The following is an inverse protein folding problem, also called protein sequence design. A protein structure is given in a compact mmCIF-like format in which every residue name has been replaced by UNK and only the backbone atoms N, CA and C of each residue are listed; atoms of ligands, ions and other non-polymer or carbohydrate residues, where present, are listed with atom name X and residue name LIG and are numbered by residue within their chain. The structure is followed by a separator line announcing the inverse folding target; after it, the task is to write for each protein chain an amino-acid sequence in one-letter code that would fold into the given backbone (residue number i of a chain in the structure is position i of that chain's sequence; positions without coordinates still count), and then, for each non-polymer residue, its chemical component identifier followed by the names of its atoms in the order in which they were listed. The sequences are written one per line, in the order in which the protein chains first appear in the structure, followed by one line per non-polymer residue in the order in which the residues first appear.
data_IF_471125995551
#
_entry.id   IF_471125995551
#
_cell.length_a   1.000
_cell.length_b   1.000
_cell.length_c   1.000
_cell.angle_alpha   90.00
_cell.angle_beta   90.00
_cell.angle_gamma   90.00
#
_symmetry.space_group_name_H-M   'P 1'
#
loop_
_entity.id
_entity.type
_entity.pdbx_description
1 polymer ?
#
# COMPACT_ATOMS: atom_id res chain seq x y z
N UNK A 1 -42.20 -37.22 27.53
CA UNK A 1 -42.64 -36.23 27.14
C UNK A 1 -42.23 -35.06 27.16
N UNK A 2 -41.48 -34.12 27.34
CA UNK A 2 -41.17 -33.31 27.72
C UNK A 2 -42.07 -32.16 27.01
N UNK A 3 -42.72 -31.03 27.61
CA UNK A 3 -43.85 -29.52 26.73
C UNK A 3 -42.73 -28.69 27.61
N UNK A 4 -42.09 -27.80 26.58
CA UNK A 4 -41.91 -26.59 27.00
C UNK A 4 -43.06 -25.93 27.10
N UNK A 5 -42.31 -24.70 28.78
CA UNK A 5 -43.78 -24.09 29.64
C UNK A 5 -43.95 -22.60 27.64
N UNK A 6 -45.21 -22.82 28.26
CA UNK A 6 -45.74 -21.79 26.76
C UNK A 6 -45.30 -20.42 26.86
N UNK A 7 -44.71 -20.20 28.26
CA UNK A 7 -44.18 -18.89 28.70
C UNK A 7 -42.78 -18.84 27.32
N UNK A 8 -41.90 -19.90 27.83
CA UNK A 8 -40.61 -20.30 26.72
C UNK A 8 -41.01 -20.31 25.49
N UNK A 9 -41.94 -20.85 25.00
CA UNK A 9 -42.06 -20.90 23.55
C UNK A 9 -42.63 -19.61 23.11
N UNK A 10 -43.46 -19.08 23.96
CA UNK A 10 -43.59 -17.05 23.55
C UNK A 10 -42.42 -16.35 23.24
N UNK A 11 -41.65 -16.07 24.42
CA UNK A 11 -40.44 -15.81 24.71
C UNK A 11 -39.53 -16.51 23.19
N UNK A 12 -39.22 -17.42 23.03
CA UNK A 12 -38.36 -18.03 22.21
C UNK A 12 -38.74 -17.37 20.78
N UNK A 13 -40.20 -17.67 20.46
CA UNK A 13 -40.73 -16.79 18.80
C UNK A 13 -40.84 -15.16 19.32
N UNK A 14 -40.99 -14.41 19.89
CA UNK A 14 -41.03 -13.30 20.25
C UNK A 14 -39.30 -12.66 19.85
N UNK A 15 -38.62 -13.45 20.43
CA UNK A 15 -37.00 -13.46 19.99
C UNK A 15 -36.82 -13.47 18.85
N UNK A 16 -37.11 -14.33 17.84
CA UNK A 16 -37.11 -14.69 16.57
C UNK A 16 -37.33 -13.60 15.91
N UNK A 17 -39.05 -13.61 16.07
CA UNK A 17 -39.23 -12.25 15.16
C UNK A 17 -38.48 -10.81 15.60
N UNK A 18 -38.07 -10.58 16.86
CA UNK A 18 -37.11 -9.31 16.88
C UNK A 18 -35.68 -9.46 16.38
N UNK A 19 -35.43 -10.46 16.07
CA UNK A 19 -34.14 -10.96 15.18
C UNK A 19 -34.16 -10.58 13.55
N UNK A 20 -35.07 -11.02 13.43
CA UNK A 20 -35.70 -10.89 12.05
C UNK A 20 -36.14 -8.95 11.81
N UNK A 21 -36.75 -8.44 12.82
CA UNK A 21 -36.53 -7.18 12.40
C UNK A 21 -35.29 -6.55 12.64
N UNK A 22 -34.25 -7.07 13.45
CA UNK A 22 -33.82 -6.58 13.33
C UNK A 22 -32.33 -6.51 12.23
N UNK A 23 -32.72 -7.36 11.54
CA UNK A 23 -32.05 -7.84 10.14
C UNK A 23 -32.48 -6.90 9.13
N UNK A 24 -33.95 -6.66 9.30
CA UNK A 24 -34.45 -6.16 8.41
C UNK A 24 -34.09 -4.25 8.37
N UNK A 25 -34.05 -4.30 9.63
CA UNK A 25 -33.64 -2.67 10.25
C UNK A 25 -32.10 -2.48 9.61
N UNK A 26 -31.69 -3.35 9.83
CA UNK A 26 -29.54 -3.33 9.32
C UNK A 26 -29.61 -3.19 7.51
N UNK A 27 -30.25 -4.41 6.76
CA UNK A 27 -30.72 -3.84 5.22
C UNK A 27 -31.03 -2.65 5.02
N UNK A 28 -32.10 -2.00 5.69
CA UNK A 28 -32.36 -0.77 5.48
C UNK A 28 -31.59 0.28 5.34
N UNK A 29 -30.98 0.34 6.50
CA UNK A 29 -29.54 1.03 6.64
C UNK A 29 -28.83 0.71 5.61
N UNK A 30 -28.38 0.01 5.71
CA UNK A 30 -27.32 -0.51 4.65
C UNK A 30 -27.64 -0.34 3.02
N UNK A 31 -28.99 -0.55 2.60
CA UNK A 31 -29.34 -0.04 1.36
C UNK A 31 -29.19 1.60 1.43
N UNK A 32 -29.60 1.72 2.21
CA UNK A 32 -29.67 3.23 1.85
C UNK A 32 -28.46 4.07 1.90
N UNK A 33 -27.92 3.96 3.02
CA UNK A 33 -26.39 4.18 2.85
C UNK A 33 -25.58 4.24 1.44
N UNK A 34 -25.50 3.19 0.70
CA UNK A 34 -24.92 2.45 -0.37
C UNK A 34 -25.97 2.99 -1.41
N UNK A 35 -26.85 3.69 -0.88
CA UNK A 35 -28.01 4.06 -2.36
C UNK A 35 -27.65 5.79 -2.08
N UNK A 36 -26.88 6.33 -0.92
CA UNK A 36 -26.69 7.56 -1.08
C UNK A 36 -24.81 7.83 -1.14
N UNK A 37 -24.12 6.66 -1.10
CA UNK A 37 -22.87 6.90 -1.86
C UNK A 37 -22.78 6.34 -3.32
N UNK A 38 -23.53 5.49 -4.01
CA UNK A 38 -23.54 4.83 -5.14
C UNK A 38 -23.36 6.37 -6.28
N UNK A 39 -23.85 7.68 -6.53
CA UNK A 39 -23.31 8.50 -7.56
C UNK A 39 -22.12 8.48 -7.41
N UNK A 40 -21.47 8.68 -6.49
CA UNK A 40 -20.19 8.93 -5.64
C UNK A 40 -19.22 7.64 -6.37
N UNK A 41 -19.33 6.90 -6.98
CA UNK A 41 -18.64 5.65 -6.94
C UNK A 41 -17.34 6.00 -7.83
N UNK A 42 -17.70 6.39 -9.41
CA UNK A 42 -16.89 6.93 -10.19
C UNK A 42 -15.54 7.91 -9.49
N UNK A 43 -16.06 8.61 -8.35
CA UNK A 43 -14.97 9.83 -7.78
C UNK A 43 -14.63 9.14 -6.89
N UNK A 44 -14.65 7.85 -6.13
CA UNK A 44 -13.98 6.74 -5.02
C UNK A 44 -13.07 6.36 -6.11
N UNK A 45 -13.69 5.89 -7.21
CA UNK A 45 -12.49 4.97 -8.43
C UNK A 45 -11.48 5.77 -8.71
N UNK A 46 -11.73 7.16 -9.12
CA UNK A 46 -10.54 8.31 -9.71
C UNK A 46 -9.54 8.51 -8.01
N UNK A 47 -10.20 8.80 -7.23
CA UNK A 47 -9.32 9.32 -5.89
C UNK A 47 -8.81 7.99 -5.57
N UNK A 48 -8.84 6.67 -5.70
CA UNK A 48 -7.68 6.06 -5.28
C UNK A 48 -6.09 5.52 -6.25
N UNK A 49 -6.29 5.74 -7.41
CA UNK A 49 -5.09 5.82 -7.83
C UNK A 49 -4.05 7.02 -7.44
N UNK A 50 -4.84 8.28 -7.24
CA UNK A 50 -4.48 9.76 -6.57
C UNK A 50 -3.78 9.21 -5.46
N UNK A 51 -4.54 8.99 -4.19
CA UNK A 51 -4.55 8.31 -2.56
C UNK A 51 -3.08 7.47 -3.29
N UNK A 52 -3.17 6.86 -3.70
CA UNK A 52 -1.63 5.60 -4.23
C UNK A 52 -0.76 6.18 -4.80
N UNK A 53 -0.72 7.52 -5.34
CA UNK A 53 0.53 8.17 -5.79
C UNK A 53 0.81 8.64 -4.55
N UNK A 54 0.18 9.73 -3.82
CA UNK A 54 0.07 10.26 -2.52
C UNK A 54 1.25 9.11 -1.74
N UNK A 55 0.51 8.28 -1.49
CA UNK A 55 0.90 7.48 -0.04
C UNK A 55 2.15 6.84 -0.52
N UNK A 56 2.79 6.05 -1.79
CA UNK A 56 3.59 5.70 -2.19
C UNK A 56 5.34 6.74 -2.33
N UNK A 57 4.49 8.11 -3.07
CA UNK A 57 5.72 9.10 -3.04
C UNK A 57 5.75 9.63 -1.36
N UNK A 58 5.13 9.46 -0.42
CA UNK A 58 5.27 9.78 1.38
C UNK A 58 6.17 8.91 1.70
N UNK A 59 5.81 7.50 1.45
CA UNK A 59 6.56 6.73 1.87
C UNK A 59 8.27 6.65 1.60
N UNK A 60 8.12 6.55 -0.23
CA UNK A 60 9.57 7.06 -0.73
C UNK A 60 10.57 8.05 0.11
N UNK A 61 9.68 9.01 0.17
CA UNK A 61 10.27 10.35 0.62
C UNK A 61 10.74 10.06 2.20
N UNK A 62 10.11 9.40 3.00
CA UNK A 62 10.42 9.06 4.49
C UNK A 62 11.08 8.23 4.62
N UNK A 63 11.10 6.63 3.68
CA UNK A 63 12.21 6.08 4.00
C UNK A 63 13.60 6.94 2.94
N UNK A 64 13.48 7.73 2.16
CA UNK A 64 14.89 8.12 1.52
C UNK A 64 15.81 8.98 2.34
N UNK A 65 14.60 9.77 3.30
CA UNK A 65 15.13 10.85 4.49
C UNK A 65 15.79 10.28 5.66
N UNK A 66 15.25 8.77 5.89
CA UNK A 66 15.83 7.70 7.17
C UNK A 66 16.89 7.31 6.75
N UNK A 67 17.45 6.88 5.20
CA UNK A 67 18.51 6.40 4.60
C UNK A 67 19.46 7.10 4.09
N UNK A 68 19.27 8.42 4.14
CA UNK A 68 20.30 9.13 3.22
C UNK A 68 20.15 9.19 2.03
N UNK A 69 19.02 9.03 1.37
CA UNK A 69 19.00 8.58 -0.16
C UNK A 69 18.70 10.21 -0.80
N UNK A 70 18.62 9.88 -1.62
CA UNK A 70 18.88 11.39 -2.57
C UNK A 70 18.29 10.92 -3.76
N UNK A 71 17.70 11.78 -4.45
CA UNK A 71 17.12 12.24 -5.81
C UNK A 71 17.92 11.68 -7.10
N UNK A 72 17.75 10.68 -7.65
CA UNK A 72 18.41 10.45 -9.19
C UNK A 72 18.24 11.51 -10.01
N UNK A 73 19.27 12.66 -10.52
CA UNK A 73 18.48 13.35 -11.61
C UNK A 73 18.64 12.00 -12.85
N UNK A 74 18.38 12.78 -13.44
CA UNK A 74 17.91 12.25 -15.05
C UNK A 74 19.88 12.27 -15.72
N UNK A 75 20.02 11.39 -16.46
CA UNK A 75 21.39 10.89 -17.04
C UNK A 75 20.55 10.92 -18.59
N UNK A 76 21.34 11.88 -19.59
CA UNK A 76 20.83 12.18 -20.98
C UNK A 76 22.37 11.79 -21.43
N UNK A 77 21.96 11.26 -23.11
CA UNK A 77 23.78 10.76 -23.79
C UNK A 77 24.58 11.24 -23.78
N UNK A 78 24.62 13.00 -23.03
CA UNK A 78 25.92 13.97 -23.10
C UNK A 78 26.24 13.99 -21.73
N UNK A 79 25.60 13.05 -20.73
CA UNK A 79 26.39 13.31 -19.19
C UNK A 79 26.72 11.45 -19.65
N UNK A 80 28.10 11.12 -19.17
CA UNK A 80 28.21 9.95 -18.03
C UNK A 80 27.89 9.79 -16.61
N UNK A 81 27.23 8.53 -16.73
CA UNK A 81 26.57 7.93 -15.21
C UNK A 81 27.24 8.37 -14.45
N UNK A 82 26.73 8.56 -13.34
CA UNK A 82 27.90 9.12 -12.09
C UNK A 82 27.32 9.04 -10.71
N UNK A 83 27.70 7.62 -10.35
CA UNK A 83 26.88 7.14 -9.05
C UNK A 83 28.13 7.18 -7.97
N UNK A 84 27.32 7.79 -7.07
CA UNK A 84 28.91 8.66 -5.42
C UNK A 84 28.09 7.96 -4.51
N UNK A 85 28.42 7.56 -3.59
CA UNK A 85 28.90 7.03 -2.26
C UNK A 85 27.29 6.08 -2.10
N UNK A 86 27.18 4.65 -2.96
CA UNK A 86 25.86 4.29 -3.63
C UNK A 86 26.00 2.66 -2.67
N UNK A 87 24.91 2.61 -1.33
CA UNK A 87 24.89 1.40 -0.88
C UNK A 87 23.76 0.52 -1.52
N UNK A 88 24.33 -0.66 -1.32
CA UNK A 88 23.24 -1.63 -1.76
C UNK A 88 21.84 -1.87 -0.66
N UNK A 89 20.77 -1.06 -1.24
CA UNK A 89 19.36 -1.29 -0.52
C UNK A 89 19.44 -2.03 0.81
N UNK A 90 19.76 -3.60 0.03
CA UNK A 90 19.32 -4.58 1.37
C UNK A 90 19.92 -4.87 2.17
N UNK A 91 21.83 -4.83 1.89
CA UNK A 91 22.39 -4.68 2.87
C UNK A 91 22.88 -3.74 3.86
N UNK A 92 21.59 -2.46 3.96
CA UNK A 92 21.98 -1.70 4.60
C UNK A 92 22.67 -0.87 4.85
N UNK A 93 22.62 -0.91 6.31
CA UNK A 93 24.15 -0.46 7.06
C UNK A 93 25.15 -1.00 7.44
N UNK A 94 25.31 -2.38 6.64
CA UNK A 94 26.95 -3.28 6.24
C UNK A 94 27.58 -3.07 4.97
N UNK A 95 26.41 -2.46 4.38
CA UNK A 95 27.05 -1.70 2.71
C UNK A 95 27.85 -0.91 2.99
N UNK A 96 29.25 -1.33 1.92
CA UNK A 96 30.00 -0.55 1.95
C UNK A 96 29.74 0.63 0.56
N UNK A 97 29.69 2.11 1.22
CA UNK A 97 29.62 2.77 0.04
C UNK A 97 30.39 2.74 -1.00
N UNK A 98 30.17 2.69 -2.21
CA UNK A 98 30.81 2.80 -3.73
C UNK A 98 30.57 3.68 -4.57
N UNK A 99 31.65 4.32 -4.92
CA UNK A 99 31.63 5.37 -6.41
C UNK A 99 31.55 4.22 -7.55
N UNK A 100 30.41 4.63 -8.28
CA UNK A 100 30.79 4.11 -10.34
C UNK A 100 30.64 5.02 -10.94
N UNK A 101 31.17 5.44 -12.13
CA UNK A 101 31.54 6.58 -12.78
C UNK A 101 31.54 5.79 -14.16
N UNK A 102 31.17 6.43 -14.76
CA UNK A 102 31.66 6.00 -16.57
C UNK A 102 32.02 7.34 -17.29
N UNK A 103 33.06 6.84 -18.35
CA UNK A 103 33.42 7.88 -19.00
C UNK A 103 32.65 8.18 -20.26
N UNK A 104 33.28 9.65 -20.39
CA UNK A 104 31.90 10.00 -21.84
C UNK A 104 31.95 8.88 -23.16
N UNK A 105 30.58 8.34 -23.73
CA UNK A 105 30.31 7.91 -24.72
C UNK A 105 30.69 6.31 -24.51
N UNK A 106 31.24 5.94 -23.35
CA UNK A 106 31.07 4.36 -22.26
C UNK A 106 29.95 4.03 -21.49
N UNK A 107 29.67 3.01 -22.30
CA UNK A 107 28.30 2.00 -21.64
C UNK A 107 29.02 0.79 -21.22
N UNK A 108 29.86 0.39 -21.02
CA UNK A 108 30.66 -1.10 -20.49
C UNK A 108 31.61 0.06 -19.47
N UNK A 109 31.82 -0.77 -18.47
CA UNK A 109 32.37 -1.33 -17.31
C UNK A 109 32.73 -2.12 -16.81
N UNK A 110 34.26 -2.59 -16.89
CA UNK A 110 34.56 -4.07 -16.59
C UNK A 110 35.16 -3.93 -15.40
N UNK A 111 34.78 -4.83 -14.54
CA UNK A 111 34.71 -4.69 -12.86
C UNK A 111 35.78 -6.48 -12.87
N UNK A 112 37.29 -6.21 -12.26
CA UNK A 112 37.94 -7.56 -11.75
C UNK A 112 38.03 -7.29 -10.23
N UNK A 113 38.48 -8.34 -9.93
CA UNK A 113 38.89 -8.64 -8.22
C UNK A 113 38.32 -9.99 -7.60
N UNK A 114 39.17 -10.51 -6.43
CA UNK A 114 38.93 -11.99 -6.29
C UNK A 114 37.35 -12.02 -5.99
N UNK A 115 36.98 -13.54 -5.63
CA UNK A 115 35.39 -13.86 -5.49
C UNK A 115 34.93 -13.05 -4.64
N UNK A 116 35.44 -12.65 -3.33
CA UNK A 116 34.71 -12.23 -2.23
C UNK A 116 34.82 -10.83 -2.13
N UNK A 117 35.39 -9.70 -3.24
CA UNK A 117 35.03 -8.36 -2.83
C UNK A 117 33.47 -8.06 -3.43
#
# INVERSE_FOLDING_TARGET
MYIEPEDAVKASNDLVQEEFNLQLAVRTILRTLTAALAPFADTFAAALPVMITLDTTCAASRWGIAHGCIYAMLCDESQALSIVQARHPLLGEKAVPVDVRFMPGKRVLIITGPNTG
#
